data_IF_716839318466
#
_entry.id   IF_716839318466
#
_cell.length_a   1.000
_cell.length_b   1.000
_cell.length_c   1.000
_cell.angle_alpha   90.00
_cell.angle_beta   90.00
_cell.angle_gamma   90.00
#
_symmetry.space_group_name_H-M   'P 1'
#
loop_
_entity.id
_entity.type
_entity.pdbx_description
1 polymer ?
#
# COMPACT_ATOMS: atom_id res chain seq x y z
N UNK A 1 -0.43 -0.39 -15.50
CA UNK A 1 -1.03 0.16 -16.87
C UNK A 1 -2.06 -1.16 -17.26
N UNK A 2 -1.56 -2.10 -17.59
CA UNK A 2 -2.58 -3.05 -17.71
C UNK A 2 -3.91 -3.44 -16.55
N UNK A 3 -3.77 -2.39 -15.34
CA UNK A 3 -5.21 -2.68 -14.98
C UNK A 3 -6.20 -1.39 -14.90
N UNK A 4 -5.76 -1.07 -15.80
CA UNK A 4 -6.26 0.56 -16.73
C UNK A 4 -6.92 -0.05 -17.65
N UNK A 5 -6.42 -1.13 -18.88
CA UNK A 5 -6.78 -1.67 -19.45
C UNK A 5 -8.17 -3.13 -19.44
N UNK A 6 -8.03 -2.97 -17.98
CA UNK A 6 -8.97 -4.18 -17.57
C UNK A 6 -10.08 -3.71 -17.31
N UNK A 7 -9.74 -2.27 -16.25
CA UNK A 7 -10.97 -1.29 -16.09
C UNK A 7 -11.42 -0.97 -16.88
N UNK A 8 -11.38 -0.30 -17.76
CA UNK A 8 -12.00 -0.02 -19.25
C UNK A 8 -12.45 -1.21 -20.09
N UNK A 9 -12.39 -2.30 -19.95
CA UNK A 9 -13.39 -3.55 -20.64
C UNK A 9 -14.30 -4.05 -19.31
N UNK A 10 -13.95 -3.77 -17.92
CA UNK A 10 -14.72 -3.93 -17.59
C UNK A 10 -15.79 -2.91 -17.48
N UNK A 11 -15.84 -1.66 -17.93
CA UNK A 11 -16.26 -0.77 -17.35
C UNK A 11 -17.56 -0.34 -18.68
N UNK A 12 -16.57 -0.86 -20.12
CA UNK A 12 -17.39 -1.01 -21.46
C UNK A 12 -18.42 -2.17 -21.07
N UNK A 13 -17.90 -3.16 -20.45
CA UNK A 13 -18.73 -4.09 -20.60
C UNK A 13 -20.46 -4.20 -19.62
N UNK A 14 -19.87 -2.97 -17.91
CA UNK A 14 -21.03 -2.69 -17.25
C UNK A 14 -21.65 -1.46 -18.31
N UNK A 15 -21.51 -0.31 -19.43
CA UNK A 15 -22.37 -0.02 -20.05
C UNK A 15 -22.87 -0.87 -21.68
N UNK A 16 -22.16 -1.88 -21.88
CA UNK A 16 -22.64 -2.40 -22.50
C UNK A 16 -23.60 -3.27 -21.85
N UNK A 17 -23.91 -3.52 -20.58
CA UNK A 17 -25.17 -4.02 -19.74
C UNK A 17 -25.98 -3.00 -19.42
N UNK A 18 -25.72 -1.94 -19.00
CA UNK A 18 -26.38 -1.16 -19.45
C UNK A 18 -27.22 -0.43 -20.07
N UNK A 19 -26.54 -0.35 -21.72
CA UNK A 19 -27.37 -0.24 -22.80
C UNK A 19 -28.63 -2.02 -23.22
N UNK A 20 -27.81 -2.96 -22.56
CA UNK A 20 -28.64 -3.92 -22.98
C UNK A 20 -29.98 -4.04 -21.59
N UNK A 21 -29.64 -3.53 -20.65
CA UNK A 21 -30.76 -3.05 -19.72
C UNK A 21 -31.40 -1.70 -20.28
N UNK A 22 -31.10 -0.97 -21.34
CA UNK A 22 -32.22 0.10 -21.98
C UNK A 22 -32.26 -0.54 -22.92
N UNK A 23 -32.07 -1.63 -23.59
CA UNK A 23 -32.80 -2.57 -24.80
C UNK A 23 -33.79 -3.32 -24.63
N UNK A 24 -34.61 -3.48 -23.45
CA UNK A 24 -35.73 -4.29 -23.09
C UNK A 24 -36.74 -2.62 -23.01
N UNK A 25 -36.34 -1.22 -23.35
CA UNK A 25 -37.84 -0.59 -23.79
C UNK A 25 -37.86 -0.40 -25.99
N UNK A 26 -37.82 -1.91 -25.86
CA UNK A 26 -38.34 -2.02 -26.91
C UNK A 26 -39.70 -2.41 -26.72
N UNK A 27 -40.49 -1.05 -27.04
CA UNK A 27 -42.03 -1.09 -27.05
C UNK A 27 -42.50 -1.21 -28.53
N UNK A 28 -43.06 -1.72 -29.06
CA UNK A 28 -43.82 -2.10 -29.94
C UNK A 28 -44.40 -1.24 -30.41
N UNK A 29 -44.01 -0.57 -31.67
CA UNK A 29 -44.98 0.44 -32.54
C UNK A 29 -46.42 0.43 -31.93
N UNK A 30 -47.58 0.82 -31.32
CA UNK A 30 -48.49 0.90 -31.20
C UNK A 30 -49.18 1.58 -29.69
N UNK A 31 -49.64 2.98 -29.84
CA UNK A 31 -50.20 3.83 -28.49
C UNK A 31 -49.19 5.00 -28.62
N UNK A 32 -49.53 5.71 -29.69
CA UNK A 32 -49.05 7.64 -29.56
C UNK A 32 -50.54 7.72 -28.41
N UNK A 33 -50.15 8.25 -27.02
CA UNK A 33 -51.30 8.87 -26.42
C UNK A 33 -50.47 9.69 -25.18
N UNK A 34 -51.57 10.72 -25.03
CA UNK A 34 -50.18 11.79 -24.05
C UNK A 34 -49.43 12.04 -22.64
N UNK A 35 -48.73 12.82 -22.73
CA UNK A 35 -47.79 12.54 -21.81
C UNK A 35 -48.75 12.92 -20.82
N UNK A 36 -49.57 12.45 -19.50
CA UNK A 36 -50.00 12.94 -18.37
C UNK A 36 -50.51 11.90 -17.44
N UNK A 37 -50.41 10.55 -17.92
CA UNK A 37 -51.15 9.89 -16.62
C UNK A 37 -50.27 8.49 -16.18
N UNK A 38 -48.68 9.09 -15.44
CA UNK A 38 -48.26 8.22 -14.85
C UNK A 38 -47.25 8.87 -13.75
N UNK A 39 -47.84 9.77 -13.15
CA UNK A 39 -47.45 11.11 -11.79
C UNK A 39 -48.34 10.14 -10.99
N UNK A 40 -49.40 9.17 -10.94
CA UNK A 40 -50.04 8.48 -10.44
C UNK A 40 -49.55 7.34 -9.43
N UNK A 41 -48.66 6.76 -10.01
CA UNK A 41 -48.62 5.21 -9.67
C UNK A 41 -47.04 5.27 -8.62
N UNK A 42 -46.42 6.29 -8.51
CA UNK A 42 -44.98 6.40 -8.08
C UNK A 42 -45.44 6.71 -6.67
N UNK A 43 -46.20 6.92 -5.87
CA UNK A 43 -46.94 7.18 -4.77
C UNK A 43 -47.11 5.99 -3.47
N UNK A 44 -46.66 4.37 -4.37
CA UNK A 44 -47.02 3.72 -3.43
C UNK A 44 -45.39 3.07 -3.11
N UNK A 45 -44.56 3.05 -2.17
CA UNK A 45 -43.11 1.84 -1.59
C UNK A 45 -43.37 0.47 -1.92
N UNK A 46 -44.15 0.30 -2.32
CA UNK A 46 -44.06 -1.54 -2.89
C UNK A 46 -43.75 -1.38 -4.30
N UNK A 47 -43.61 -0.84 -5.20
CA UNK A 47 -43.18 -0.64 -6.70
C UNK A 47 -41.56 -0.51 -6.59
N UNK A 48 -40.98 0.35 -5.71
CA UNK A 48 -39.51 0.34 -5.52
C UNK A 48 -38.92 -1.25 -5.04
N UNK A 49 -39.94 -1.52 -4.59
CA UNK A 49 -39.26 -3.06 -3.64
C UNK A 49 -38.71 -4.10 -5.15
N UNK A 50 -39.72 -4.12 -5.81
CA UNK A 50 -39.96 -4.88 -6.78
C UNK A 50 -39.12 -4.75 -7.97
N UNK A 51 -38.90 -3.92 -8.24
CA UNK A 51 -37.53 -3.20 -9.62
C UNK A 51 -36.29 -3.53 -8.63
N UNK A 52 -36.24 -3.34 -7.56
CA UNK A 52 -34.84 -3.44 -7.08
C UNK A 52 -34.77 -5.20 -6.76
N UNK A 53 -35.86 -6.06 -6.51
CA UNK A 53 -35.47 -7.24 -6.00
C UNK A 53 -34.96 -7.83 -7.72
N UNK A 54 -36.17 -7.33 -8.90
CA UNK A 54 -35.48 -8.06 -9.96
C UNK A 54 -34.27 -7.48 -10.75
N UNK A 55 -33.88 -5.95 -10.13
CA UNK A 55 -32.92 -5.86 -10.90
C UNK A 55 -31.47 -6.88 -9.90
N UNK A 56 -31.45 -7.08 -8.65
CA UNK A 56 -30.70 -8.02 -7.77
C UNK A 56 -30.31 -9.42 -8.53
N UNK A 57 -31.83 -9.58 -8.72
CA UNK A 57 -31.68 -11.20 -9.48
C UNK A 57 -31.54 -11.09 -10.95
N UNK A 58 -31.45 -10.33 -11.88
CA UNK A 58 -30.29 -10.02 -13.09
C UNK A 58 -29.30 -10.20 -12.65
N UNK A 59 -28.66 -9.19 -11.74
CA UNK A 59 -27.31 -8.86 -11.93
C UNK A 59 -26.67 -10.17 -10.97
N UNK A 60 -27.13 -10.95 -10.40
CA UNK A 60 -27.11 -11.93 -9.96
C UNK A 60 -27.23 -13.25 -11.04
N UNK A 61 -28.17 -13.46 -11.99
CA UNK A 61 -28.08 -14.08 -13.08
C UNK A 61 -27.01 -13.78 -13.78
N UNK A 62 -26.33 -12.70 -14.56
CA UNK A 62 -25.13 -12.54 -15.15
C UNK A 62 -24.25 -12.80 -14.48
N UNK A 63 -24.01 -12.02 -12.83
CA UNK A 63 -22.90 -13.10 -12.34
C UNK A 63 -22.39 -14.90 -12.63
N UNK A 64 -23.48 -15.25 -12.53
CA UNK A 64 -23.79 -16.92 -12.46
C UNK A 64 -23.59 -16.84 -14.28
N UNK A 65 -24.19 -16.46 -15.21
CA UNK A 65 -23.67 -16.63 -16.32
C UNK A 65 -21.73 -16.47 -16.69
N UNK A 66 -21.14 -15.30 -16.23
CA UNK A 66 -19.89 -14.94 -16.11
C UNK A 66 -19.17 -16.03 -15.67
N UNK A 67 -19.56 -17.05 -14.49
CA UNK A 67 -19.07 -18.09 -13.35
C UNK A 67 -19.39 -19.61 -14.50
N UNK A 68 -20.22 -19.53 -15.15
CA UNK A 68 -20.03 -20.77 -15.83
C UNK A 68 -19.12 -21.28 -16.90
N UNK A 69 -18.49 -20.26 -17.07
CA UNK A 69 -16.93 -20.65 -18.47
C UNK A 69 -17.04 -20.08 -19.27
N UNK A 70 -18.18 -19.44 -19.81
CA UNK A 70 -17.86 -18.77 -21.40
C UNK A 70 -17.50 -17.53 -21.19
N UNK A 71 -16.81 -16.93 -20.49
CA UNK A 71 -16.00 -16.05 -20.35
C UNK A 71 -14.60 -16.56 -20.66
N UNK A 72 -14.10 -17.36 -21.91
CA UNK A 72 -13.13 -17.50 -22.58
C UNK A 72 -12.55 -16.61 -23.49
N UNK A 73 -12.83 -15.31 -23.62
CA UNK A 73 -12.90 -14.19 -24.64
C UNK A 73 -12.17 -12.57 -23.81
N UNK A 74 -12.34 -13.10 -22.51
CA UNK A 74 -11.90 -11.58 -21.81
C UNK A 74 -10.38 -11.77 -21.71
N UNK A 75 -9.64 -12.83 -21.37
CA UNK A 75 -8.44 -12.94 -21.18
C UNK A 75 -7.77 -12.46 -22.82
N UNK A 76 -8.42 -12.77 -23.57
CA UNK A 76 -7.91 -12.80 -25.06
C UNK A 76 -8.03 -11.33 -25.46
N UNK A 77 -9.06 -10.92 -24.98
CA UNK A 77 -8.96 -9.44 -25.45
C UNK A 77 -8.81 -8.13 -24.26
N UNK A 78 -8.50 -8.91 -23.09
CA UNK A 78 -7.42 -8.17 -22.67
C UNK A 78 -5.92 -7.90 -23.07
N UNK A 79 -5.61 -8.92 -23.02
CA UNK A 79 -4.08 -9.60 -23.74
C UNK A 79 -4.05 -8.32 -25.44
N UNK A 80 -5.20 -8.26 -25.92
CA UNK A 80 -5.22 -7.95 -27.37
C UNK A 80 -5.37 -6.31 -27.41
N UNK A 81 -6.23 -6.03 -25.61
CA UNK A 81 -5.84 -4.41 -25.63
C UNK A 81 -4.33 -4.05 -25.44
N UNK A 82 -3.84 -5.30 -24.44
CA UNK A 82 -2.29 -4.84 -23.77
C UNK A 82 -1.53 -3.89 -24.96
N UNK A 83 -1.55 -5.37 -25.89
CA UNK A 83 -0.43 -5.34 -27.20
C UNK A 83 -0.86 -3.80 -27.98
N UNK A 84 -1.85 -3.43 -28.39
CA UNK A 84 -2.23 -3.03 -29.40
C UNK A 84 -2.56 -1.31 -28.89
N UNK A 85 -3.32 -0.92 -27.68
CA UNK A 85 -3.43 0.42 -27.15
C UNK A 85 -2.20 0.50 -25.89
N UNK A 86 -1.62 -0.40 -25.40
CA UNK A 86 -0.27 -0.11 -24.50
C UNK A 86 0.93 -0.58 -25.06
N UNK A 87 1.63 -1.17 -26.27
CA UNK A 87 2.05 -1.12 -27.41
C UNK A 87 3.25 -2.00 -26.79
N UNK A 88 2.70 -3.23 -25.60
CA UNK A 88 3.54 -3.83 -24.63
C UNK A 88 4.32 -4.88 -25.28
N UNK A 89 5.08 -5.79 -25.18
CA UNK A 89 5.64 -6.82 -25.87
C UNK A 89 4.30 -8.39 -25.17
N UNK A 90 4.29 -9.26 -26.47
CA UNK A 90 2.94 -10.54 -25.78
C UNK A 90 3.21 -11.20 -25.15
N UNK A 91 4.52 -11.39 -24.43
CA UNK A 91 5.09 -12.33 -23.34
C UNK A 91 4.56 -11.67 -22.55
N UNK A 92 4.81 -10.24 -21.91
CA UNK A 92 4.32 -9.28 -20.78
C UNK A 92 2.82 -9.13 -21.25
N UNK A 93 2.12 -9.23 -21.64
CA UNK A 93 0.78 -8.99 -21.65
C UNK A 93 0.27 -10.35 -21.60
N UNK A 94 0.85 -11.81 -21.59
CA UNK A 94 0.00 -12.78 -21.14
C UNK A 94 0.89 -13.06 -19.88
N UNK A 95 1.42 -12.95 -19.45
CA UNK A 95 2.08 -12.92 -18.14
C UNK A 95 1.13 -12.06 -17.13
N UNK A 96 1.07 -11.02 -17.61
CA UNK A 96 0.44 -9.98 -16.69
C UNK A 96 -1.24 -10.36 -16.51
N UNK A 97 -1.62 -10.81 -17.86
CA UNK A 97 -3.17 -11.41 -17.90
C UNK A 97 -3.24 -12.66 -17.23
N UNK A 98 -2.47 -13.42 -17.20
CA UNK A 98 -2.51 -14.77 -16.97
C UNK A 98 -2.84 -14.56 -15.04
N UNK A 99 -1.40 -13.65 -14.23
CA UNK A 99 -1.27 -13.19 -13.24
C UNK A 99 -2.28 -12.93 -12.39
N UNK A 100 -3.20 -11.29 -13.06
CA UNK A 100 -4.18 -10.72 -12.65
C UNK A 100 -5.77 -11.46 -12.58
N UNK A 101 -5.92 -12.53 -13.94
CA UNK A 101 -7.49 -12.86 -13.79
C UNK A 101 -7.70 -13.29 -12.63
N UNK A 102 -7.18 -13.86 -11.68
CA UNK A 102 -8.44 -14.70 -10.34
C UNK A 102 -8.75 -13.01 -9.32
N UNK A 103 -7.69 -12.37 -9.43
CA UNK A 103 -8.14 -11.16 -8.55
C UNK A 103 -8.87 -10.32 -9.19
N UNK A 104 -8.65 -10.26 -10.54
CA UNK A 104 -10.12 -9.23 -11.68
C UNK A 104 -11.32 -9.56 -11.32
N UNK A 105 -11.38 -11.07 -11.90
CA UNK A 105 -12.48 -12.27 -11.35
C UNK A 105 -12.93 -11.91 -9.92
N UNK A 106 -12.29 -12.10 -8.87
CA UNK A 106 -12.17 -11.47 -7.70
C UNK A 106 -13.36 -10.41 -7.71
N UNK A 107 -12.49 -9.42 -8.04
CA UNK A 107 -13.02 -7.92 -8.07
C UNK A 107 -14.63 -7.53 -9.07
N UNK A 108 -14.66 -8.71 -9.81
CA UNK A 108 -16.02 -8.34 -10.56
C UNK A 108 -16.64 -8.59 -9.76
N UNK A 109 -16.89 -10.19 -9.58
CA UNK A 109 -17.78 -10.64 -8.71
C UNK A 109 -18.09 -9.92 -7.50
N UNK A 110 -16.81 -9.52 -6.59
CA UNK A 110 -17.38 -9.03 -5.33
C UNK A 110 -17.91 -7.54 -5.01
N UNK A 111 -17.05 -6.85 -6.29
CA UNK A 111 -17.03 -5.08 -6.58
C UNK A 111 -18.09 -4.85 -7.15
N UNK A 112 -17.84 -5.03 -8.38
CA UNK A 112 -18.14 -4.15 -9.63
C UNK A 112 -19.74 -4.70 -9.86
N UNK A 113 -19.68 -6.30 -9.75
CA UNK A 113 -21.06 -7.01 -9.92
C UNK A 113 -22.21 -7.34 -8.95
N UNK A 114 -21.62 -6.67 -7.57
CA UNK A 114 -22.68 -7.08 -6.74
C UNK A 114 -24.23 -6.48 -6.75
N UNK A 115 -24.77 -7.32 -7.09
CA UNK A 115 -26.39 -6.77 -7.05
C UNK A 115 -26.48 -5.62 -5.96
N UNK A 116 -26.50 -5.64 -4.79
CA UNK A 116 -26.39 -4.17 -3.91
C UNK A 116 -25.50 -2.97 -5.05
N UNK A 117 -24.29 -2.84 -4.94
CA UNK A 117 -23.67 -1.76 -5.85
C UNK A 117 -24.10 -1.46 -6.84
N UNK A 118 -24.50 -2.43 -7.91
CA UNK A 118 -25.07 -2.26 -9.44
C UNK A 118 -26.51 -1.43 -9.22
N UNK A 119 -27.28 -2.23 -8.52
CA UNK A 119 -28.57 -1.66 -7.99
C UNK A 119 -29.08 -0.40 -7.22
N UNK A 120 -27.98 -0.82 -6.40
CA UNK A 120 -27.55 0.92 -5.72
C UNK A 120 -27.28 2.45 -6.72
N UNK A 121 -26.74 1.94 -7.86
CA UNK A 121 -26.35 2.51 -8.73
C UNK A 121 -27.50 3.54 -9.32
N UNK A 122 -27.86 2.25 -9.80
CA UNK A 122 -28.79 2.63 -10.70
C UNK A 122 -30.50 2.94 -10.33
N UNK A 123 -30.55 2.39 -9.13
CA UNK A 123 -32.10 2.77 -8.94
C UNK A 123 -31.85 3.70 -7.31
N UNK A 124 -30.58 4.30 -7.34
CA UNK A 124 -31.10 4.62 -6.00
C UNK A 124 -30.69 4.07 -4.69
N UNK A 125 -30.38 4.88 -3.38
CA UNK A 125 -29.87 4.28 -2.03
C UNK A 125 -30.95 3.58 -1.49
N UNK A 126 -32.30 3.38 -1.75
CA UNK A 126 -33.18 2.39 -1.68
C UNK A 126 -33.49 1.14 -1.73
N UNK A 127 -32.12 0.88 -2.95
CA UNK A 127 -32.10 -0.66 -3.43
C UNK A 127 -30.67 -1.22 -2.83
N UNK A 128 -30.14 -0.11 -1.78
CA UNK A 128 -28.60 -1.19 -1.66
C UNK A 128 -28.43 -0.63 -0.32
N UNK A 129 -27.90 -1.86 0.20
CA UNK A 129 -27.48 -1.51 1.76
C UNK A 129 -26.07 -1.22 1.76
N UNK A 130 -25.60 -0.69 0.91
CA UNK A 130 -24.14 -0.64 0.88
C UNK A 130 -23.59 1.05 -0.52
N UNK A 131 -23.34 1.83 0.67
CA UNK A 131 -22.39 2.79 -0.52
C UNK A 131 -21.47 2.42 -1.12
N UNK A 132 -21.44 2.34 -2.71
CA UNK A 132 -20.32 2.18 -3.45
C UNK A 132 -18.92 3.33 -3.06
N UNK A 133 -18.06 3.09 -2.68
CA UNK A 133 -17.03 3.47 -2.04
C UNK A 133 -16.62 4.15 -2.87
N UNK A 134 -16.95 5.95 -3.37
CA UNK A 134 -16.00 6.44 -4.27
C UNK A 134 -14.47 6.29 -4.42
N UNK A 135 -13.86 5.82 -4.94
CA UNK A 135 -12.19 6.27 -4.69
C UNK A 135 -11.88 7.23 -4.02
N UNK A 136 -12.35 8.19 -4.14
CA UNK A 136 -11.96 9.58 -3.75
C UNK A 136 -12.98 9.74 -2.15
N UNK A 137 -13.45 9.01 -1.58
CA UNK A 137 -14.44 9.05 0.10
C UNK A 137 -13.44 9.60 0.83
N UNK A 138 -13.88 10.39 1.31
CA UNK A 138 -13.48 10.79 2.85
C UNK A 138 -14.15 10.10 4.12
N UNK A 139 -13.22 9.54 4.94
CA UNK A 139 -13.85 8.82 6.01
C UNK A 139 -13.38 9.51 7.33
N UNK A 140 -13.66 9.24 8.27
CA UNK A 140 -13.09 10.22 9.56
C UNK A 140 -12.67 8.72 10.42
N UNK A 141 -11.52 8.61 11.33
CA UNK A 141 -11.20 8.31 12.53
C UNK A 141 -11.23 8.89 13.90
N UNK A 142 -11.75 7.58 14.73
CA UNK A 142 -12.19 8.47 16.00
C UNK A 142 -11.16 8.85 16.91
N UNK A 143 -10.43 10.12 17.26
CA UNK A 143 -9.15 10.41 17.82
C UNK A 143 -10.13 10.56 19.69
N UNK A 144 -8.86 9.64 20.81
CA UNK A 144 -9.34 9.83 21.64
C UNK A 144 -9.65 11.40 22.31
N UNK A 145 -10.39 11.32 23.42
CA UNK A 145 -10.91 12.56 24.45
C UNK A 145 -9.62 13.09 25.50
N UNK A 146 -8.60 12.44 25.42
CA UNK A 146 -7.12 12.73 26.04
C UNK A 146 -7.12 14.39 25.29
N UNK A 147 -6.69 15.52 25.74
CA UNK A 147 -6.36 16.31 25.41
C UNK A 147 -5.43 16.15 24.43
N UNK A 148 -4.91 17.25 23.27
CA UNK A 148 -3.44 17.17 22.89
C UNK A 148 -2.73 18.05 23.85
N UNK A 149 -1.43 17.49 24.32
CA UNK A 149 -0.77 18.13 24.72
C UNK A 149 -0.27 19.56 24.28
N UNK A 150 0.23 20.18 24.91
CA UNK A 150 0.67 21.61 24.60
C UNK A 150 2.32 21.62 23.64
N UNK A 151 2.29 22.26 22.44
CA UNK A 151 3.49 21.81 21.90
C UNK A 151 4.53 22.34 22.26
N UNK A 152 5.55 21.81 22.58
CA UNK A 152 7.09 21.81 23.22
C UNK A 152 7.95 21.97 22.60
N UNK A 153 8.98 22.79 22.08
CA UNK A 153 9.85 23.15 21.53
C UNK A 153 11.04 21.71 21.59
N UNK A 154 11.37 21.15 20.46
CA UNK A 154 12.51 19.92 20.83
C UNK A 154 14.21 20.71 21.44
N UNK A 155 13.91 19.51 22.75
CA UNK A 155 15.46 20.26 23.55
C UNK A 155 16.57 19.65 22.63
N UNK A 156 17.02 20.18 22.05
CA UNK A 156 18.95 19.45 20.98
C UNK A 156 19.18 18.93 22.79
N UNK A 157 19.92 17.38 21.85
CA UNK A 157 20.69 16.71 23.01
C UNK A 157 22.12 17.54 23.91
N UNK A 158 22.07 16.97 24.59
CA UNK A 158 22.82 17.73 25.64
C UNK A 158 24.48 17.28 25.16
N UNK A 159 25.42 18.21 24.90
CA UNK A 159 26.53 17.90 24.27
C UNK A 159 27.34 16.52 24.48
N UNK A 160 27.73 15.79 23.99
CA UNK A 160 28.17 14.54 24.41
C UNK A 160 27.27 13.47 24.55
N UNK A 161 25.88 13.53 24.20
CA UNK A 161 24.73 13.14 24.48
C UNK A 161 25.10 11.54 23.40
N UNK A 162 24.94 10.15 24.04
CA UNK A 162 24.68 9.38 23.37
C UNK A 162 23.84 9.41 21.68
N UNK A 163 24.63 8.61 20.50
CA UNK A 163 24.13 9.19 19.40
C UNK A 163 23.77 7.48 18.53
N UNK A 164 22.42 7.25 18.69
CA UNK A 164 22.44 5.83 17.67
C UNK A 164 22.69 6.39 15.95
N UNK A 165 23.09 5.30 15.38
CA UNK A 165 23.01 5.11 14.09
C UNK A 165 22.33 4.33 13.38
N UNK A 166 21.40 4.49 12.50
CA UNK A 166 20.40 3.73 12.04
C UNK A 166 20.26 3.59 10.45
N UNK A 167 20.82 2.49 10.27
CA UNK A 167 20.58 2.58 8.79
C UNK A 167 19.39 2.24 8.06
N UNK A 168 18.56 3.15 6.84
CA UNK A 168 17.66 2.73 6.77
C UNK A 168 17.58 2.68 4.85
N UNK A 169 17.23 1.13 4.48
CA UNK A 169 17.30 0.97 3.25
C UNK A 169 15.88 0.57 2.96
N UNK A 170 15.67 0.73 1.96
CA UNK A 170 14.29 0.91 1.08
C UNK A 170 14.76 0.27 -0.38
N UNK A 171 13.30 -0.64 -1.29
CA UNK A 171 13.39 -0.51 -2.60
C UNK A 171 14.80 -1.66 -3.17
N UNK A 172 15.11 -2.79 -3.14
CA UNK A 172 16.53 -3.37 -3.49
C UNK A 172 16.12 -3.98 -4.33
N UNK A 173 14.97 -4.56 -4.66
CA UNK A 173 15.13 -4.94 -6.05
C UNK A 173 16.06 -5.87 -6.21
N UNK A 174 15.67 -7.01 -6.12
CA UNK A 174 16.78 -8.06 -6.31
C UNK A 174 15.87 -9.04 -7.57
N UNK A 175 17.08 -8.68 -8.74
CA UNK A 175 16.60 -9.80 -9.95
C UNK A 175 17.37 -10.35 -9.56
N UNK A 176 16.23 -11.84 -10.00
CA UNK A 176 16.79 -13.53 -9.40
C UNK A 176 17.54 -14.05 -10.60
N UNK A 177 17.17 -13.19 -12.13
CA UNK A 177 17.69 -13.66 -12.84
C UNK A 177 19.06 -13.11 -13.63
N UNK A 178 20.24 -12.37 -12.50
CA UNK A 178 20.76 -11.67 -12.54
C UNK A 178 22.44 -12.30 -12.71
N UNK A 179 23.42 -11.85 -14.18
CA UNK A 179 24.66 -12.90 -14.04
C UNK A 179 25.60 -12.18 -13.93
N UNK A 180 26.71 -13.09 -13.27
CA UNK A 180 28.27 -12.33 -12.52
C UNK A 180 29.08 -11.35 -13.47
N UNK A 181 29.15 -10.38 -12.70
CA UNK A 181 30.41 -9.31 -13.38
C UNK A 181 30.35 -7.90 -12.16
N UNK A 182 29.60 -8.18 -10.40
CA UNK A 182 30.31 -6.54 -10.25
C UNK A 182 30.68 -6.86 -8.80
N UNK A 183 31.55 -6.06 -8.53
CA UNK A 183 32.34 -5.96 -7.31
C UNK A 183 31.76 -5.15 -6.09
N UNK A 184 31.77 -5.91 -4.77
CA UNK A 184 31.30 -5.62 -3.50
C UNK A 184 32.21 -5.84 -2.32
N UNK A 185 33.61 -5.36 -2.69
CA UNK A 185 35.23 -5.62 -1.44
C UNK A 185 34.93 -3.73 -1.41
N UNK A 186 34.30 -4.23 0.01
CA UNK A 186 35.16 -3.06 1.09
C UNK A 186 36.34 -2.66 1.61
N UNK A 187 37.58 -4.00 1.76
CA UNK A 187 38.31 -4.25 1.93
C UNK A 187 38.98 -3.87 3.65
N UNK A 188 37.53 -4.67 4.37
CA UNK A 188 37.74 -4.61 5.73
C UNK A 188 36.97 -5.31 6.68
N UNK A 189 37.76 -5.62 7.73
CA UNK A 189 37.23 -6.87 8.43
C UNK A 189 35.73 -6.35 9.28
N UNK A 190 35.34 -5.07 9.58
CA UNK A 190 34.37 -4.98 10.04
C UNK A 190 33.91 -3.28 9.81
N UNK A 191 33.28 -3.16 8.70
CA UNK A 191 32.97 -1.52 8.60
C UNK A 191 30.99 -1.39 8.76
N UNK A 192 30.66 -0.02 9.38
CA UNK A 192 29.04 0.01 10.00
C UNK A 192 28.71 -0.45 10.96
N UNK A 193 29.12 -0.21 12.06
CA UNK A 193 28.67 -0.76 13.10
C UNK A 193 26.92 0.45 13.06
N UNK A 194 25.63 -0.23 13.28
CA UNK A 194 23.96 0.09 13.31
C UNK A 194 23.97 -0.16 14.46
N UNK A 195 23.17 0.55 15.50
CA UNK A 195 22.41 0.12 16.89
C UNK A 195 21.48 -0.56 15.81
N UNK A 196 20.41 -0.06 14.80
CA UNK A 196 19.41 -0.20 14.04
C UNK A 196 19.44 -0.73 12.49
N UNK A 197 18.79 -1.06 12.16
CA UNK A 197 18.11 -1.19 10.45
C UNK A 197 17.19 -1.16 10.45
N UNK A 198 16.46 0.23 10.05
CA UNK A 198 14.80 0.38 9.50
C UNK A 198 14.81 -0.46 7.56
N UNK A 199 13.89 -1.14 7.67
CA UNK A 199 13.53 -1.91 6.29
C UNK A 199 11.96 -1.61 5.50
N UNK A 200 12.58 -0.38 4.74
CA UNK A 200 10.71 -0.27 4.17
C UNK A 200 10.60 -1.10 2.97
N UNK A 201 10.57 -2.47 2.65
CA UNK A 201 10.39 -3.08 1.74
C UNK A 201 10.61 -2.75 0.00
N UNK A 202 10.08 -3.87 -0.83
CA UNK A 202 10.30 -3.84 -2.37
C UNK A 202 11.75 -4.63 -2.08
N UNK A 203 11.75 -6.16 -2.01
CA UNK A 203 12.59 -6.37 -2.08
C UNK A 203 12.50 -7.49 -3.81
N UNK A 204 11.71 -7.81 -4.33
CA UNK A 204 11.20 -8.06 -5.92
C UNK A 204 11.59 -7.32 -6.53
N UNK A 205 11.71 -7.53 -7.75
CA UNK A 205 12.37 -6.74 -8.72
C UNK A 205 10.88 -6.27 -9.64
N UNK A 206 10.94 -5.61 -10.57
CA UNK A 206 10.00 -5.42 -11.80
C UNK A 206 9.63 -6.11 -12.69
N UNK A 207 9.63 -7.04 -12.82
CA UNK A 207 9.55 -8.26 -13.79
C UNK A 207 7.85 -8.98 -13.22
N UNK A 208 7.63 -8.12 -13.15
CA UNK A 208 5.84 -8.71 -12.52
C UNK A 208 5.23 -8.88 -12.97
N UNK A 209 5.42 -9.39 -14.41
CA UNK A 209 4.54 -10.51 -15.16
C UNK A 209 4.77 -11.97 -15.09
N UNK A 210 6.32 -12.59 -14.39
CA UNK A 210 6.93 -13.40 -14.58
C UNK A 210 7.23 -14.16 -12.98
N UNK A 211 6.19 -13.66 -11.71
CA UNK A 211 6.68 -13.77 -10.59
C UNK A 211 5.65 -14.96 -9.92
N UNK A 212 6.30 -15.70 -9.27
CA UNK A 212 5.46 -16.73 -8.38
C UNK A 212 5.95 -16.49 -6.62
N UNK A 213 4.78 -16.82 -6.34
CA UNK A 213 4.56 -16.96 -4.20
C UNK A 213 6.21 -17.63 -3.59
N UNK A 214 6.69 -18.89 -4.35
CA UNK A 214 7.38 -19.45 -3.82
C UNK A 214 9.11 -18.18 -4.17
N UNK A 215 9.01 -17.55 -5.41
CA UNK A 215 9.76 -16.30 -5.42
C UNK A 215 9.71 -15.22 -4.21
N UNK A 216 8.66 -15.05 -4.37
CA UNK A 216 8.74 -13.76 -3.52
C UNK A 216 9.15 -14.27 -1.63
N UNK A 217 8.74 -15.22 -1.50
CA UNK A 217 8.93 -15.98 -0.20
C UNK A 217 10.31 -16.44 -0.06
N UNK A 218 10.91 -17.03 -0.63
CA UNK A 218 12.36 -17.15 -1.24
C UNK A 218 13.36 -15.93 -1.18
N UNK A 219 13.23 -15.12 -2.21
CA UNK A 219 13.73 -13.57 -1.64
C UNK A 219 13.58 -13.24 -0.28
N UNK A 220 12.66 -12.90 0.13
CA UNK A 220 12.68 -12.37 1.92
C UNK A 220 13.76 -13.59 2.86
N UNK A 221 13.07 -14.80 2.38
CA UNK A 221 13.81 -15.91 3.71
C UNK A 221 15.67 -15.11 2.99
N UNK A 222 15.72 -15.31 1.97
CA UNK A 222 17.67 -15.40 1.35
C UNK A 222 17.91 -13.93 1.97
N UNK A 223 17.38 -12.88 1.75
CA UNK A 223 17.65 -11.43 2.49
C UNK A 223 17.97 -11.32 3.91
N UNK A 224 16.72 -11.97 4.77
CA UNK A 224 16.76 -12.57 6.51
C UNK A 224 17.58 -12.88 6.98
N UNK A 225 18.44 -13.71 5.93
CA UNK A 225 19.64 -14.87 5.95
C UNK A 225 20.68 -14.20 6.34
N UNK A 226 20.87 -13.26 4.85
CA UNK A 226 22.29 -12.19 4.86
C UNK A 226 22.19 -11.20 6.28
N UNK A 227 21.13 -10.88 6.51
CA UNK A 227 20.88 -9.78 7.74
C UNK A 227 21.50 -10.83 8.92
N UNK A 228 21.06 -11.55 9.19
CA UNK A 228 21.80 -12.18 10.22
C UNK A 228 22.83 -13.22 10.05
N UNK A 229 23.59 -13.05 9.14
CA UNK A 229 25.01 -13.54 8.71
C UNK A 229 25.78 -12.28 8.85
N UNK A 230 25.90 -10.74 8.40
CA UNK A 230 26.28 -9.88 8.31
C UNK A 230 26.21 -9.08 9.52
N UNK A 231 24.61 -8.94 9.82
CA UNK A 231 24.14 -8.04 10.93
C UNK A 231 23.45 -8.71 12.18
N UNK A 232 24.27 -9.75 13.02
CA UNK A 232 23.72 -11.02 13.80
C UNK A 232 23.46 -10.38 14.53
N UNK A 233 23.91 -9.11 15.66
CA UNK A 233 23.58 -8.64 17.36
C UNK A 233 22.73 -6.97 16.59
N UNK A 234 22.31 -6.61 15.30
CA UNK A 234 21.29 -5.43 14.84
C UNK A 234 20.05 -5.70 14.78
N UNK A 235 19.31 -4.67 15.15
CA UNK A 235 17.80 -4.42 15.67
C UNK A 235 17.54 -4.32 14.02
N UNK A 236 16.38 -5.01 13.86
CA UNK A 236 16.17 -5.02 12.20
C UNK A 236 14.64 -4.81 12.37
N UNK A 237 14.07 -3.76 11.84
CA UNK A 237 12.46 -3.27 11.89
C UNK A 237 12.13 -2.97 10.61
N UNK A 238 11.57 -3.53 10.30
CA UNK A 238 10.36 -4.03 8.30
C UNK A 238 9.60 -3.61 8.62
N UNK A 239 9.37 -2.99 7.18
CA UNK A 239 7.84 -2.52 6.60
C UNK A 239 7.56 -3.26 5.25
N UNK A 240 6.41 -3.65 4.85
CA UNK A 240 6.36 -4.36 3.49
C UNK A 240 6.15 -3.07 2.63
N UNK A 241 6.63 -3.24 1.27
CA UNK A 241 6.66 -2.88 0.38
C UNK A 241 5.14 -3.37 0.12
N UNK A 242 4.85 -2.57 -1.68
CA UNK A 242 4.00 -3.02 -2.57
C UNK A 242 4.92 -4.19 -3.98
N UNK A 243 6.39 -4.44 -3.85
CA UNK A 243 6.42 -5.49 -4.95
C UNK A 243 6.29 -7.19 -3.92
N UNK A 244 5.96 -7.16 -2.75
CA UNK A 244 6.26 -8.21 -1.79
C UNK A 244 4.81 -9.46 -2.35
N UNK A 245 3.85 -8.85 -2.42
CA UNK A 245 2.87 -9.83 -3.30
C UNK A 245 2.71 -9.77 -4.40
N UNK A 246 2.12 -11.16 -4.65
CA UNK A 246 2.04 -11.98 -6.64
C UNK A 246 0.77 -12.07 -6.52
N UNK A 247 -0.08 -11.35 -7.28
CA UNK A 247 0.25 -9.78 -7.79
C UNK A 247 0.70 -8.87 -7.82
N UNK A 248 1.73 -8.04 -7.87
CA UNK A 248 2.21 -6.78 -7.41
C UNK A 248 0.79 -6.05 -6.85
N UNK A 249 1.30 -5.05 -5.80
CA UNK A 249 0.25 -4.54 -4.94
C UNK A 249 -0.87 -4.99 -4.54
N UNK A 250 -1.10 -6.19 -4.85
CA UNK A 250 -2.17 -7.00 -4.56
C UNK A 250 -2.08 -7.93 -3.22
N UNK A 251 -2.53 -7.17 -1.99
CA UNK A 251 -3.01 -6.86 -0.82
C UNK A 251 -4.34 -7.42 -0.29
N UNK A 252 -4.87 -8.47 -0.13
CA UNK A 252 -6.29 -8.65 0.34
C UNK A 252 -6.39 -9.04 2.07
N UNK A 253 -7.52 -8.69 1.85
CA UNK A 253 -7.20 -8.40 3.81
C UNK A 253 -7.95 -9.65 4.34
N UNK A 254 -7.36 -9.98 5.49
CA UNK A 254 -8.04 -10.94 6.12
C UNK A 254 -9.18 -12.20 6.69
N UNK A 255 -10.80 -11.22 5.77
CA UNK A 255 -11.70 -11.72 5.87
C UNK A 255 -11.95 -12.34 3.97
N UNK A 256 -10.77 -11.98 3.11
CA UNK A 256 -10.29 -12.87 2.00
C UNK A 256 -9.81 -14.15 2.60
N UNK A 257 -10.43 -15.36 2.32
CA UNK A 257 -9.49 -16.56 3.01
C UNK A 257 -9.46 -17.60 1.36
N UNK A 258 -8.47 -17.95 1.54
CA UNK A 258 -8.31 -19.38 0.47
C UNK A 258 -6.89 -18.51 -0.35
N UNK A 259 -6.96 -19.09 -1.39
CA UNK A 259 -5.89 -19.26 -2.23
C UNK A 259 -5.93 -17.58 -2.87
N UNK A 260 -6.91 -17.04 -2.75
CA UNK A 260 -6.89 -15.13 -3.00
C UNK A 260 -6.66 -14.59 -1.56
N UNK A 261 -5.85 -15.03 -0.75
CA UNK A 261 -5.09 -14.34 0.23
C UNK A 261 -4.01 -14.09 0.00
N UNK A 262 -3.37 -13.57 2.00
CA UNK A 262 -1.92 -13.16 1.48
C UNK A 262 -1.34 -14.68 2.87
N UNK A 263 -2.57 -15.61 3.36
CA UNK A 263 -1.99 -16.41 3.83
C UNK A 263 -1.14 -17.44 3.47
N UNK A 264 -0.45 -17.29 2.29
CA UNK A 264 1.15 -17.77 1.96
C UNK A 264 1.77 -17.24 2.17
N UNK A 265 2.06 -16.19 2.87
CA UNK A 265 3.31 -14.92 2.70
C UNK A 265 3.33 -14.65 4.19
N UNK A 266 2.28 -13.91 5.31
CA UNK A 266 2.39 -13.60 6.23
C UNK A 266 2.56 -14.83 7.50
N UNK A 267 2.78 -15.81 6.95
CA UNK A 267 2.97 -16.78 8.28
C UNK A 267 4.20 -17.10 7.95
N UNK A 268 4.71 -17.28 6.58
CA UNK A 268 6.55 -16.73 6.33
C UNK A 268 7.15 -15.77 6.70
N UNK A 269 6.30 -14.60 6.51
CA UNK A 269 7.41 -13.24 6.78
C UNK A 269 7.41 -13.23 8.92
N UNK A 270 6.31 -13.55 9.33
CA UNK A 270 6.70 -13.91 10.65
C UNK A 270 7.85 -14.47 10.83
N UNK A 271 8.07 -16.32 10.15
CA UNK A 271 8.78 -16.97 10.49
C UNK A 271 10.66 -16.56 10.32
N UNK A 272 10.61 -15.17 9.63
CA UNK A 272 11.46 -14.43 8.92
C UNK A 272 11.93 -13.31 10.01
N UNK A 273 10.92 -12.98 10.26
CA UNK A 273 10.88 -11.73 11.03
C UNK A 273 11.07 -12.07 12.81
N UNK A 274 10.31 -12.74 13.25
CA UNK A 274 10.08 -13.35 14.74
C UNK A 274 11.24 -14.00 15.61
N UNK A 275 12.85 -13.47 14.90
CA UNK A 275 14.31 -13.41 15.36
C UNK A 275 14.23 -11.74 15.94
N UNK A 276 13.91 -11.35 15.60
CA UNK A 276 14.10 -9.52 15.94
C UNK A 276 12.69 -8.89 16.37
N UNK A 277 11.25 -9.56 16.01
CA UNK A 277 10.13 -8.78 16.69
C UNK A 277 9.21 -9.73 17.16
N UNK A 278 9.09 -9.30 18.84
CA UNK A 278 8.61 -9.74 19.85
C UNK A 278 7.64 -10.82 19.72
N UNK A 279 7.25 -11.73 20.28
CA UNK A 279 6.51 -12.53 20.02
C UNK A 279 4.80 -12.57 20.37
N UNK A 280 4.42 -11.74 21.27
CA UNK A 280 3.39 -10.48 21.47
C UNK A 280 2.36 -9.62 20.27
N UNK A 281 3.54 -9.86 19.02
CA UNK A 281 3.84 -8.66 17.99
C UNK A 281 3.16 -9.73 17.05
N UNK A 282 2.82 -10.79 17.25
CA UNK A 282 2.57 -11.96 16.00
C UNK A 282 1.69 -12.06 15.37
N UNK A 283 0.01 -11.59 16.09
CA UNK A 283 -0.52 -11.20 15.49
C UNK A 283 -1.11 -9.84 14.72
N UNK A 284 -0.32 -8.84 14.90
CA UNK A 284 -0.28 -7.81 14.03
C UNK A 284 0.36 -7.75 12.51
N UNK A 285 1.86 -8.39 12.77
CA UNK A 285 2.47 -9.14 12.13
C UNK A 285 1.24 -10.13 10.38
N UNK A 286 0.97 -10.59 11.21
CA UNK A 286 -0.81 -11.67 10.10
C UNK A 286 -1.84 -10.74 9.64
N UNK A 287 -1.54 -9.27 10.49
CA UNK A 287 -2.91 -8.31 9.88
C UNK A 287 -2.45 -7.65 8.65
N UNK A 288 -3.02 -7.86 7.08
CA UNK A 288 -2.24 -6.81 6.14
C UNK A 288 -3.53 -7.00 5.17
N UNK A 289 -3.56 -5.94 4.63
CA UNK A 289 -4.97 -4.57 3.98
C UNK A 289 -5.97 -5.46 2.74
N UNK A 290 -7.14 -4.80 2.64
CA UNK A 290 -7.92 -4.33 1.15
C UNK A 290 -9.30 -4.84 1.15
N UNK A 291 -10.59 -4.66 1.81
CA UNK A 291 -12.36 -4.95 0.79
C UNK A 291 -12.37 -3.57 1.11
N UNK A 292 -12.63 -2.83 2.04
CA UNK A 292 -13.25 -1.35 2.53
C UNK A 292 -12.06 -0.67 2.04
N UNK A 293 -12.13 0.71 2.09
CA UNK A 293 -11.10 1.29 1.71
C UNK A 293 -11.31 2.41 3.20
N UNK A 294 -12.09 2.44 3.82
CA UNK A 294 -12.46 3.00 4.96
C UNK A 294 -11.67 1.98 6.28
N UNK A 295 -10.50 2.33 6.70
CA UNK A 295 -9.51 2.43 7.48
C UNK A 295 -9.37 0.18 7.66
N UNK A 296 -8.78 0.53 6.25
CA UNK A 296 -8.91 -1.47 6.69
C UNK A 296 -7.80 -2.15 7.71
N UNK A 297 -8.69 -3.37 7.61
CA UNK A 297 -8.15 -3.93 9.42
C UNK A 297 -8.10 -2.99 10.22
N UNK A 298 -8.30 -1.75 10.26
CA UNK A 298 -8.49 -1.06 11.77
C UNK A 298 -7.22 0.11 12.11
N UNK A 299 -6.26 -0.76 10.66
CA UNK A 299 -4.49 0.02 10.65
C UNK A 299 -4.47 1.09 11.57
N UNK A 300 -5.25 2.44 11.11
CA UNK A 300 -5.41 3.78 11.75
C UNK A 300 -5.44 3.98 13.34
N UNK A 301 -7.26 2.98 13.26
CA UNK A 301 -7.83 2.76 14.90
C UNK A 301 -6.44 2.29 15.56
N UNK A 302 -6.05 1.21 15.06
CA UNK A 302 -4.48 0.53 16.37
C UNK A 302 -4.02 1.37 16.37
N UNK A 303 -2.78 2.46 15.60
CA UNK A 303 -2.16 2.88 15.50
C UNK A 303 -2.12 4.25 16.32
N UNK A 304 -3.69 4.80 16.28
CA UNK A 304 -4.28 5.76 17.40
C UNK A 304 -4.04 5.14 18.61
N UNK A 305 -4.37 4.20 19.05
CA UNK A 305 -4.23 3.21 20.30
C UNK A 305 -2.94 2.71 20.81
N UNK A 306 -1.91 3.04 20.04
CA UNK A 306 -0.76 2.21 20.00
C UNK A 306 0.40 3.63 20.25
N UNK A 307 -0.10 5.11 19.42
CA UNK A 307 0.21 6.55 19.77
C UNK A 307 -0.24 6.56 21.27
N UNK A 308 -1.76 6.41 21.54
CA UNK A 308 -1.82 7.13 22.70
C UNK A 308 -1.21 6.33 24.20
N UNK A 309 -1.12 5.26 24.43
CA UNK A 309 -0.37 4.45 25.76
C UNK A 309 1.13 4.96 25.02
N UNK A 310 1.80 5.27 23.90
CA UNK A 310 3.16 5.86 24.14
C UNK A 310 3.03 7.46 24.49
N UNK A 311 2.14 8.08 24.15
CA UNK A 311 2.37 9.46 24.86
C UNK A 311 1.49 9.50 26.55
N UNK A 312 1.15 8.10 26.89
CA UNK A 312 0.67 8.22 27.87
C UNK A 312 1.95 7.43 29.35
N UNK A 313 2.88 6.94 28.79
CA UNK A 313 4.15 6.31 28.89
C UNK A 313 5.07 7.45 28.98
N UNK A 314 4.78 8.31 28.32
CA UNK A 314 6.12 9.41 27.89
C UNK A 314 7.12 8.71 26.90
N UNK A 315 6.64 7.99 26.20
CA UNK A 315 7.71 7.21 25.02
C UNK A 315 7.46 7.99 24.24
N UNK A 316 8.49 7.49 23.27
CA UNK A 316 8.79 8.54 21.78
C UNK A 316 8.54 7.40 20.26
N UNK A 317 8.21 7.75 19.12
CA UNK A 317 7.38 7.01 18.73
C UNK A 317 8.34 7.06 17.00
N UNK A 318 9.00 6.15 16.18
CA UNK A 318 9.29 6.53 14.74
C UNK A 318 7.74 5.53 14.49
N UNK A 319 7.87 6.40 12.89
CA UNK A 319 6.88 4.95 11.61
C UNK A 319 7.64 4.83 11.20
N UNK A 320 7.34 3.84 10.74
CA UNK A 320 8.19 2.85 9.50
C UNK A 320 6.50 3.01 8.24
N UNK A 321 6.81 2.89 7.02
CA UNK A 321 6.15 2.46 5.88
C UNK A 321 6.70 2.81 4.69
N UNK A 322 5.71 1.65 3.73
CA UNK A 322 6.60 1.89 2.66
C UNK A 322 6.39 3.09 1.51
N UNK A 323 5.37 3.47 1.22
CA UNK A 323 4.44 4.35 0.69
C UNK A 323 4.50 5.28 1.04
N UNK A 324 5.31 6.29 0.78
CA UNK A 324 4.79 8.11 1.57
C UNK A 324 3.28 8.18 1.52
N UNK A 325 2.60 9.10 3.18
CA UNK A 325 1.48 9.72 3.51
C UNK A 325 0.83 10.17 1.95
N UNK A 326 1.67 11.34 1.21
CA UNK A 326 1.22 12.14 -0.31
C UNK A 326 0.95 11.03 -1.15
N UNK A 327 1.04 9.69 -1.19
CA UNK A 327 1.08 9.01 -2.21
C UNK A 327 -0.13 7.95 -1.99
N UNK A 328 -0.64 7.83 -0.41
CA UNK A 328 -1.79 7.23 -0.29
C UNK A 328 -3.26 7.98 -0.83
N UNK A 329 -4.24 7.07 -0.59
CA UNK A 329 -5.20 7.38 -1.08
C UNK A 329 -6.17 8.52 -0.40
N UNK A 330 -6.80 9.48 -0.86
CA UNK A 330 -7.14 10.44 -0.10
C UNK A 330 -7.73 10.37 1.21
N UNK A 331 -8.52 9.96 1.72
CA UNK A 331 -9.16 9.51 3.01
C UNK A 331 -8.24 8.84 4.01
N UNK A 332 -7.18 7.98 3.39
CA UNK A 332 -6.23 7.38 4.46
C UNK A 332 -5.30 8.73 4.43
N UNK A 333 -4.58 9.41 3.80
CA UNK A 333 -3.63 9.97 3.99
C UNK A 333 -4.15 11.45 4.68
N UNK A 334 -5.30 11.64 4.46
CA UNK A 334 -5.68 12.89 5.28
C UNK A 334 -5.86 12.72 6.95
N UNK A 335 -6.29 11.46 6.91
CA UNK A 335 -6.59 10.61 8.40
C UNK A 335 -5.09 10.13 9.01
N UNK A 336 -4.15 9.90 8.32
CA UNK A 336 -2.84 9.40 8.65
C UNK A 336 -2.72 10.98 9.27
N UNK A 337 -2.49 11.97 8.59
CA UNK A 337 -2.32 13.16 8.66
C UNK A 337 -2.46 13.99 10.24
N UNK A 338 -4.07 13.89 10.12
CA UNK A 338 -4.78 13.78 11.53
C UNK A 338 -4.28 13.45 12.60
N UNK A 339 -3.57 12.42 12.56
CA UNK A 339 -3.27 11.11 13.72
C UNK A 339 -1.71 11.67 14.03
N UNK A 340 -0.39 12.21 12.88
CA UNK A 340 0.61 12.79 13.09
C UNK A 340 0.59 14.29 13.54
N UNK A 341 -0.92 14.85 13.21
CA UNK A 341 -0.45 16.36 13.75
C UNK A 341 -1.19 16.00 15.42
N UNK A 342 -2.45 15.08 15.46
CA UNK A 342 -2.20 14.76 17.49
C UNK A 342 -1.28 14.68 18.00
N UNK A 343 -0.49 13.57 17.55
CA UNK A 343 0.99 13.17 18.40
C UNK A 343 2.08 13.76 18.13
N UNK A 344 1.97 14.86 17.68
CA UNK A 344 3.49 15.18 16.76
C UNK A 344 4.40 15.72 18.37
N UNK A 345 4.08 15.26 19.40
CA UNK A 345 5.12 15.66 20.77
C UNK A 345 5.34 13.95 21.31
N UNK A 346 5.10 13.10 20.05
CA UNK A 346 5.50 11.37 20.70
C UNK A 346 6.02 11.12 19.61
N UNK A 347 5.24 11.36 18.18
CA UNK A 347 6.06 11.03 16.90
C UNK A 347 7.34 11.70 16.29
N UNK A 348 8.67 11.39 16.94
CA UNK A 348 9.91 11.54 16.19
C UNK A 348 10.52 11.60 14.73
N UNK A 349 9.93 10.72 13.94
CA UNK A 349 10.36 10.68 12.27
C UNK A 349 9.26 9.39 12.09
N UNK A 350 9.14 10.06 10.55
CA UNK A 350 8.37 9.22 9.79
C UNK A 350 9.30 8.62 8.53
N UNK A 351 9.59 7.30 8.30
CA UNK A 351 10.52 6.58 7.29
C UNK A 351 9.87 6.07 6.38
N UNK A 352 9.77 6.31 5.10
CA UNK A 352 9.24 5.85 3.76
C UNK A 352 10.51 5.57 2.76
N UNK A 353 10.00 4.71 1.53
CA UNK A 353 10.45 4.72 0.23
C UNK A 353 10.10 4.64 -0.85
N UNK A 354 10.08 4.19 -1.77
CA UNK A 354 8.19 3.88 -2.74
C UNK A 354 9.04 4.82 -3.96
N UNK A 355 9.17 5.99 -3.64
CA UNK A 355 9.70 6.74 -4.90
C UNK A 355 10.65 6.72 -5.13
N UNK A 356 12.09 5.80 -4.91
CA UNK A 356 13.14 5.16 -5.31
C UNK A 356 14.24 6.69 -5.43
N UNK A 357 13.43 7.67 -4.58
CA UNK A 357 14.31 9.31 -4.97
C UNK A 357 14.77 9.52 -3.22
N UNK A 358 15.46 10.66 -3.13
CA UNK A 358 15.90 11.17 -2.26
C UNK A 358 15.37 12.10 -2.33
N UNK A 359 14.03 11.89 -0.68
CA UNK A 359 12.88 13.20 -0.95
C UNK A 359 12.95 13.42 0.51
N UNK A 360 12.38 15.01 0.79
CA UNK A 360 12.10 14.54 2.73
C UNK A 360 10.77 15.69 2.33
N UNK A 361 9.99 14.84 2.87
CA UNK A 361 8.31 15.74 3.38
C UNK A 361 8.61 16.48 4.45
N UNK A 362 7.74 17.54 4.80
CA UNK A 362 7.53 18.15 5.73
C UNK A 362 5.96 18.34 6.02
N UNK A 363 5.42 17.88 7.37
CA UNK A 363 3.96 17.88 7.78
C UNK A 363 3.85 19.83 8.05
N UNK A 364 2.81 20.43 7.89
CA UNK A 364 2.70 21.38 8.43
C UNK A 364 1.40 21.33 8.95
N UNK A 365 0.95 22.40 10.31
CA UNK A 365 0.07 22.80 11.25
C UNK A 365 -1.24 22.67 9.96
N UNK A 366 -2.57 22.24 10.04
CA UNK A 366 -3.60 22.76 9.30
C UNK A 366 -4.53 24.51 9.69
N UNK A 367 -4.17 24.30 10.90
CA UNK A 367 -4.79 25.46 11.65
C UNK A 367 -3.50 26.62 11.48
N UNK A 368 -2.27 26.64 11.39
CA UNK A 368 -1.46 27.79 10.75
C UNK A 368 -0.04 26.26 9.98
N UNK A 369 -0.61 26.66 8.56
CA UNK A 369 0.26 26.66 7.13
C UNK A 369 2.10 26.57 7.68
N UNK A 370 2.10 27.73 8.17
CA UNK A 370 3.92 28.49 8.45
C UNK A 370 4.14 27.45 9.82
N UNK A 371 3.84 26.78 10.61
CA UNK A 371 4.35 25.58 11.40
C UNK A 371 4.59 24.27 10.90
N UNK A 372 6.24 23.83 10.52
CA UNK A 372 5.96 22.53 10.36
C UNK A 372 5.87 21.68 12.03
N UNK A 373 5.34 20.76 11.97
CA UNK A 373 4.75 19.62 13.06
C UNK A 373 5.98 18.21 13.03
N UNK A 374 6.24 17.91 11.65
CA UNK A 374 6.82 16.97 11.60
C UNK A 374 7.37 16.32 10.10
N UNK A 375 8.65 15.40 9.98
CA UNK A 375 9.22 15.26 8.95
C UNK A 375 9.26 13.69 8.49
N UNK A 376 8.87 13.58 7.39
CA UNK A 376 9.28 12.61 6.45
C UNK A 376 10.35 12.38 5.66
N UNK A 377 11.44 11.26 5.97
CA UNK A 377 12.72 10.81 5.47
C UNK A 377 12.44 10.02 4.40
N UNK A 378 11.79 10.19 2.97
CA UNK A 378 11.88 9.54 1.92
C UNK A 378 13.00 8.90 1.27
N UNK A 379 13.53 7.64 1.40
CA UNK A 379 14.96 6.77 1.30
C UNK A 379 15.06 6.76 -0.29
N UNK A 380 16.38 7.03 -0.82
CA UNK A 380 16.29 6.79 -2.53
C UNK A 380 16.77 5.12 -2.27
N UNK A 381 16.42 4.30 -3.50
CA UNK A 381 16.57 2.74 -3.61
C UNK A 381 18.21 2.64 -3.67
N UNK A 382 18.30 0.92 -3.85
CA UNK A 382 19.32 -0.06 -4.28
C UNK A 382 19.08 -0.30 -5.71
N UNK A 383 17.78 -0.01 -6.44
CA UNK A 383 17.66 -0.31 -7.36
C UNK A 383 19.14 0.48 -8.78
N UNK A 384 18.75 -0.18 -9.97
CA UNK A 384 20.56 -0.02 -10.81
C UNK A 384 19.85 0.61 -11.89
N UNK A 385 18.79 1.55 -12.30
CA UNK A 385 18.44 2.45 -12.62
C UNK A 385 18.55 3.62 -12.50
N UNK A 386 19.19 4.13 -11.72
CA UNK A 386 20.20 5.24 -10.34
C UNK A 386 21.75 4.49 -9.81
N UNK A 387 22.20 5.87 -9.30
CA UNK A 387 23.05 5.27 -8.88
C UNK A 387 22.59 4.47 -7.18
N UNK A 388 22.70 3.22 -6.73
CA UNK A 388 21.96 2.38 -5.89
C UNK A 388 22.33 3.32 -4.70
N UNK A 389 21.24 3.94 -3.69
CA UNK A 389 21.73 3.83 -1.84
C UNK A 389 21.14 3.82 -1.09
N UNK A 390 21.58 3.87 0.31
CA UNK A 390 20.87 3.98 1.18
C UNK A 390 21.23 4.93 2.11
N UNK A 391 20.57 5.78 2.88
CA UNK A 391 20.88 6.42 4.16
C UNK A 391 21.06 5.70 5.39
N UNK A 392 22.13 6.82 6.11
CA UNK A 392 22.35 6.50 7.84
C UNK A 392 21.92 7.68 8.51
N UNK A 393 20.93 7.74 9.46
CA UNK A 393 21.06 8.86 10.57
C UNK A 393 21.64 8.56 11.55
N UNK A 394 22.54 9.34 12.15
CA UNK A 394 22.19 9.92 13.69
C UNK A 394 20.98 10.55 14.61
N UNK A 395 20.54 9.41 15.19
CA UNK A 395 19.63 10.07 16.27
C UNK A 395 19.56 9.69 17.57
N UNK A 396 19.23 10.62 18.37
CA UNK A 396 19.20 10.95 19.67
C UNK A 396 18.85 9.93 20.48
N UNK A 397 19.46 9.26 21.23
CA UNK A 397 18.86 8.20 21.77
C UNK A 397 19.62 6.89 22.91
N UNK A 398 18.86 6.01 23.50
CA UNK A 398 19.86 4.93 24.44
C UNK A 398 20.16 5.52 25.77
N UNK A 399 19.43 6.56 26.45
CA UNK A 399 19.45 7.06 27.61
C UNK A 399 18.10 7.70 27.77
N UNK A 400 17.59 7.73 28.81
CA UNK A 400 16.57 8.26 29.66
C UNK A 400 16.34 9.89 28.83
N UNK A 401 15.15 10.18 28.60
CA UNK A 401 14.76 11.59 27.90
C UNK A 401 15.06 11.54 27.02
N UNK A 402 16.17 10.74 26.09
CA UNK A 402 16.27 11.27 24.98
C UNK A 402 14.98 11.67 24.01
N UNK A 403 15.60 12.57 23.05
CA UNK A 403 14.75 13.03 22.43
C UNK A 403 14.17 12.32 20.93
N UNK A 404 15.07 11.27 20.96
CA UNK A 404 14.62 9.99 19.74
C UNK A 404 14.23 11.07 18.35
N UNK A 405 14.60 12.05 18.21
CA UNK A 405 14.85 12.87 16.87
C UNK A 405 16.12 12.14 15.84
N UNK A 406 15.94 12.08 15.05
CA UNK A 406 16.93 11.91 13.70
C UNK A 406 17.33 13.15 13.92
N UNK A 407 19.08 13.46 14.56
CA UNK A 407 19.72 14.60 14.14
C UNK A 407 20.73 14.30 12.99
N UNK A 408 20.81 15.86 12.22
CA UNK A 408 21.52 15.74 11.49
C UNK A 408 22.78 15.93 12.56
N UNK A 409 23.34 15.29 12.82
CA UNK A 409 25.24 15.76 13.74
C UNK A 409 24.51 16.63 14.42
N UNK A 410 25.31 18.08 14.28
CA UNK A 410 25.06 19.20 14.67
C UNK A 410 23.86 19.85 14.59
N UNK A 411 23.10 18.67 13.97
CA UNK A 411 21.44 19.57 13.17
C UNK A 411 22.31 20.14 11.91
N UNK A 412 23.59 19.45 11.15
CA UNK A 412 24.22 19.86 9.67
C UNK A 412 24.18 18.24 8.99
N UNK A 413 24.54 17.52 9.37
CA UNK A 413 24.67 16.35 8.03
C UNK A 413 23.34 15.27 7.83
N UNK A 414 23.40 14.96 7.17
CA UNK A 414 23.00 13.36 6.28
C UNK A 414 23.67 12.75 5.73
N UNK A 415 24.00 11.32 6.25
CA UNK A 415 25.17 10.59 4.91
C UNK A 415 24.43 9.93 4.43
N UNK A 416 24.55 10.43 2.84
CA UNK A 416 23.82 9.31 1.50
C UNK A 416 25.02 8.98 1.13
N UNK A 417 24.93 7.56 1.32
CA UNK A 417 25.73 6.49 0.79
C UNK A 417 25.06 6.17 -0.59
N UNK A 418 25.78 6.57 -1.91
CA UNK A 418 25.62 6.47 -2.87
C UNK A 418 27.18 5.38 -3.49
N UNK A 419 26.38 4.39 -3.92
CA UNK A 419 27.32 3.50 -4.93
C UNK A 419 27.53 3.95 -6.08
N UNK A 420 28.77 4.01 -6.75
CA UNK A 420 28.81 4.32 -7.80
C UNK A 420 28.97 3.18 -9.16
N UNK A 421 28.67 3.23 -10.14
CA UNK A 421 28.86 2.44 -11.03
C UNK A 421 29.93 2.36 -11.47
N UNK A 422 31.31 1.34 -10.87
CA UNK A 422 32.90 1.27 -11.52
C UNK A 422 32.93 0.80 -13.09
N UNK A 423 33.14 2.38 -13.55
CA UNK A 423 33.67 1.52 -14.61
C UNK A 423 35.40 1.96 -15.00
N UNK A 424 36.14 2.34 -13.91
CA UNK A 424 37.57 2.58 -13.74
C UNK A 424 38.14 2.64 -12.41
N UNK A 425 38.81 1.36 -12.64
CA UNK A 425 39.88 1.23 -11.48
C UNK A 425 40.09 2.29 -10.27
N UNK A 426 39.85 2.73 -9.25
CA UNK A 426 40.06 3.72 -8.46
C UNK A 426 39.04 3.48 -7.03
N UNK A 427 40.12 2.67 -6.31
CA UNK A 427 39.24 1.74 -4.83
C UNK A 427 39.24 2.02 -4.19
N UNK A 428 39.26 3.68 -3.95
CA UNK A 428 39.14 4.67 -3.05
C UNK A 428 37.66 5.48 -3.11
N UNK A 429 37.25 5.12 -2.05
CA UNK A 429 35.65 5.88 -1.87
C UNK A 429 35.47 5.63 0.11
N UNK A 430 36.11 7.22 0.09
CA UNK A 430 35.35 7.39 1.71
C UNK A 430 33.77 7.48 1.82
N UNK A 431 33.17 7.41 2.91
CA UNK A 431 32.22 7.13 3.20
C UNK A 431 31.76 8.55 3.78
#
# INVERSE_FOLDING_TARGET
MATKAYLNVVLVGSILLAVLMNASDARPAAFNAPSNHYNWLSSSGRLQGLECSLCKDFVALVRKALDSGESSYVPEIAKLVCIIKYKEAAQVCDGVVTLWRPIFKFAIDKVYLSPENVCGQYLGSGCSNSTIPELNYYWNVTLPSVPKPPVTPIQPPTPGARRLRVAHISDVHVDMLYKVGASADCGLPTCCRFDAIYFTGDLPDHHVWEQTREQQVDIYRNFTALLRKYFPNVAFVAALGNHESVPVNSFPPRYIKGNESMDWYYPALWEFLSPWVPSDQKENVLKWILQNITDPDDQLQWLIGVLQRAESNGEKVHILGHIPSSELIKGYSWNYFKIAERYESTITGHFFGHTHHDELGVYFDPANTTRAFGTAYIVGSLKTDGNPSYRVYEVDGGYANASWQPCTGDCKRQFICRMRNMRSGDDSIPC
#
